data_IF_152190730174
#
_entry.id   IF_152190730174
#
_cell.length_a   1.000
_cell.length_b   1.000
_cell.length_c   1.000
_cell.angle_alpha   90.00
_cell.angle_beta   90.00
_cell.angle_gamma   90.00
#
_symmetry.space_group_name_H-M   'P 1'
#
loop_
_entity.id
_entity.type
_entity.pdbx_description
1 polymer ?
#
# COMPACT_ATOMS: atom_id res chain seq x y z
N UNK A 1 14.28 57.54 49.21
CA UNK A 1 15.25 57.16 48.51
C UNK A 1 14.52 55.13 48.27
N UNK A 2 15.37 55.08 47.44
CA UNK A 2 14.46 53.85 46.71
C UNK A 2 14.59 52.15 47.16
N UNK A 3 13.17 51.96 47.22
CA UNK A 3 13.35 50.67 47.47
C UNK A 3 13.49 49.68 45.92
N UNK A 4 14.95 49.27 45.81
CA UNK A 4 15.26 48.68 44.64
C UNK A 4 14.49 46.96 44.71
N UNK A 5 14.04 46.53 43.13
CA UNK A 5 13.43 45.73 43.10
C UNK A 5 14.55 45.09 41.98
N UNK A 6 15.21 44.05 42.53
CA UNK A 6 15.64 42.93 42.07
C UNK A 6 14.72 42.51 40.49
N UNK A 7 15.38 42.63 39.64
CA UNK A 7 14.47 41.40 38.63
C UNK A 7 14.64 40.04 39.06
N UNK A 8 13.39 39.32 39.02
CA UNK A 8 13.37 37.93 39.28
C UNK A 8 13.96 37.25 37.88
N UNK A 9 14.88 36.39 37.84
CA UNK A 9 15.50 35.22 36.65
C UNK A 9 14.53 34.61 35.94
N UNK A 10 14.65 34.79 34.60
CA UNK A 10 13.49 33.96 34.28
C UNK A 10 13.86 32.62 34.48
N UNK A 11 12.53 31.82 34.44
CA UNK A 11 12.62 30.55 35.13
C UNK A 11 13.37 29.26 34.20
N UNK A 12 14.02 28.70 34.32
CA UNK A 12 14.80 27.25 34.07
C UNK A 12 13.64 27.08 33.07
N UNK A 13 12.75 26.22 34.12
CA UNK A 13 11.50 25.91 33.28
C UNK A 13 10.70 26.04 32.54
N UNK A 14 10.58 27.60 31.88
CA UNK A 14 10.11 28.09 30.61
C UNK A 14 10.96 27.76 29.20
N UNK A 15 11.86 28.19 29.43
CA UNK A 15 12.91 27.48 28.80
C UNK A 15 13.19 26.12 28.03
N UNK A 16 13.04 24.86 29.14
CA UNK A 16 12.71 23.79 28.79
C UNK A 16 11.35 23.31 28.08
N UNK A 17 10.41 23.87 28.92
CA UNK A 17 9.31 23.51 27.98
C UNK A 17 8.86 24.37 26.79
N UNK A 18 9.57 25.72 26.08
CA UNK A 18 9.81 26.10 25.11
C UNK A 18 10.61 25.42 24.35
N UNK A 19 11.44 24.49 24.76
CA UNK A 19 12.55 23.38 23.74
C UNK A 19 11.45 22.31 23.70
N UNK A 20 10.86 21.68 24.72
CA UNK A 20 10.08 20.27 24.80
C UNK A 20 8.98 21.03 23.83
N UNK A 21 7.89 22.07 23.91
CA UNK A 21 7.09 22.17 23.01
C UNK A 21 7.53 22.44 21.41
N UNK A 22 8.83 23.25 21.31
CA UNK A 22 9.00 23.52 19.82
C UNK A 22 10.18 21.87 19.27
N UNK A 23 10.28 21.17 20.10
CA UNK A 23 10.90 19.96 19.58
C UNK A 23 9.55 19.10 19.19
N UNK A 24 8.36 19.03 19.97
CA UNK A 24 7.43 18.63 19.66
C UNK A 24 6.78 18.68 18.16
N UNK A 25 6.93 20.12 17.94
CA UNK A 25 6.06 20.84 16.66
C UNK A 25 6.74 20.43 15.34
N UNK A 26 8.09 20.71 15.85
CA UNK A 26 9.45 19.99 14.98
C UNK A 26 9.03 18.63 14.44
N UNK A 27 8.90 17.48 15.48
CA UNK A 27 8.63 16.01 14.74
C UNK A 27 7.26 16.00 14.16
N UNK A 28 6.20 16.88 14.38
CA UNK A 28 4.70 16.26 14.01
C UNK A 28 5.13 17.28 12.83
N UNK A 29 5.71 18.56 12.37
CA UNK A 29 6.30 19.11 11.14
C UNK A 29 7.02 17.84 10.19
N UNK A 30 8.24 17.09 10.81
CA UNK A 30 8.51 15.93 10.05
C UNK A 30 8.10 14.83 9.55
N UNK A 31 6.83 14.61 10.83
CA UNK A 31 6.19 13.08 10.39
C UNK A 31 4.91 13.44 9.57
N UNK A 32 4.45 14.83 9.21
CA UNK A 32 3.82 15.15 8.40
C UNK A 32 4.18 15.42 6.86
N UNK A 33 5.51 16.05 6.65
CA UNK A 33 6.37 15.76 6.03
C UNK A 33 6.67 14.97 5.02
N UNK A 34 6.76 13.96 6.37
CA UNK A 34 7.34 12.09 5.84
C UNK A 34 6.21 11.51 5.29
N UNK A 35 4.88 11.70 5.57
CA UNK A 35 3.96 11.19 5.19
C UNK A 35 3.41 11.52 3.78
N UNK A 36 3.18 12.69 3.70
CA UNK A 36 2.98 13.40 2.84
C UNK A 36 4.14 13.24 1.16
N UNK A 37 5.79 12.87 1.41
CA UNK A 37 6.39 12.70 0.68
C UNK A 37 6.09 10.83 0.15
N UNK A 38 5.82 10.20 1.58
CA UNK A 38 5.17 9.17 1.24
C UNK A 38 4.59 8.55 0.05
N UNK A 39 2.98 9.55 0.44
CA UNK A 39 1.82 10.13 0.08
C UNK A 39 1.79 10.31 -1.77
N UNK A 40 2.90 11.28 -1.84
CA UNK A 40 2.75 12.00 -3.14
C UNK A 40 4.00 11.98 -3.78
N UNK A 41 4.91 10.85 -3.83
CA UNK A 41 6.42 10.63 -4.66
C UNK A 41 5.94 9.21 -5.37
N UNK A 42 6.72 9.22 -6.07
CA UNK A 42 6.74 8.01 -6.63
C UNK A 42 7.80 7.03 -6.23
N UNK A 43 8.83 7.78 -4.87
CA UNK A 43 9.99 6.54 -4.24
C UNK A 43 9.49 6.66 -3.59
N UNK A 44 8.35 7.31 -2.88
CA UNK A 44 7.57 6.95 -1.21
C UNK A 44 6.70 5.58 -1.47
N UNK A 45 5.75 6.04 -2.93
CA UNK A 45 5.10 5.02 -3.02
C UNK A 45 6.19 3.98 -3.34
N UNK A 46 6.75 3.77 -4.29
CA UNK A 46 7.91 2.42 -3.69
C UNK A 46 8.00 1.71 -3.04
N UNK A 47 8.68 2.20 -1.71
CA UNK A 47 8.84 2.19 -0.71
C UNK A 47 7.82 1.48 0.53
N UNK A 48 6.67 2.28 0.13
CA UNK A 48 5.57 1.87 1.29
C UNK A 48 5.02 0.24 0.02
N UNK A 49 4.94 0.47 -1.66
CA UNK A 49 4.35 -0.79 -2.08
C UNK A 49 5.44 -2.24 -1.73
N UNK A 50 6.89 -1.63 -1.73
CA UNK A 50 7.68 -2.87 -1.34
C UNK A 50 7.93 -3.70 -0.17
N UNK A 51 7.23 -2.55 1.00
CA UNK A 51 6.84 -2.94 2.63
C UNK A 51 5.96 -3.63 2.67
N UNK A 52 4.65 -3.71 1.84
CA UNK A 52 4.00 -3.98 1.62
C UNK A 52 3.62 -5.71 1.22
N UNK A 53 4.08 -5.33 0.06
CA UNK A 53 4.89 -7.00 -0.31
C UNK A 53 5.67 -7.65 0.50
N UNK A 54 6.61 -7.18 1.14
CA UNK A 54 7.73 -7.62 1.29
C UNK A 54 6.38 -8.63 2.82
N UNK A 55 5.59 -8.03 3.58
CA UNK A 55 4.90 -8.87 4.25
C UNK A 55 4.09 -9.99 4.05
N UNK A 56 3.56 -9.69 2.88
CA UNK A 56 2.78 -10.92 2.19
C UNK A 56 3.62 -11.27 1.11
N UNK A 57 5.31 -11.36 1.27
CA UNK A 57 6.01 -12.60 0.86
C UNK A 57 5.72 -11.91 -1.11
N UNK A 58 5.51 -11.07 -1.22
CA UNK A 58 5.46 -10.41 -2.45
C UNK A 58 6.63 -9.69 -3.26
N UNK A 59 6.50 -9.51 -4.36
CA UNK A 59 7.80 -8.31 -5.09
C UNK A 59 6.69 -7.25 -6.33
N UNK A 60 7.47 -6.36 -6.08
CA UNK A 60 6.67 -5.65 -7.37
C UNK A 60 7.93 -4.85 -8.72
N UNK A 61 7.85 -4.25 -9.48
CA UNK A 61 8.89 -3.95 -10.13
C UNK A 61 8.03 -2.91 -11.56
N UNK A 62 9.24 -2.00 -11.79
CA UNK A 62 8.62 -0.52 -12.65
C UNK A 62 7.62 0.30 -12.05
N UNK A 63 7.50 0.26 -11.09
CA UNK A 63 6.24 1.06 -9.93
C UNK A 63 6.79 2.69 -10.48
N UNK A 64 5.88 3.15 -10.72
CA UNK A 64 5.58 4.80 -11.48
C UNK A 64 4.28 5.03 -10.68
N UNK A 65 4.53 6.49 -10.87
CA UNK A 65 3.23 7.18 -10.31
C UNK A 65 3.10 7.55 -8.72
N UNK A 66 2.07 7.52 -7.73
CA UNK A 66 2.35 7.90 -6.24
C UNK A 66 1.21 7.58 -5.57
N UNK A 67 0.86 7.12 -4.35
CA UNK A 67 0.05 6.29 -4.04
C UNK A 67 -1.28 7.19 -3.46
N UNK A 68 -1.29 8.86 -3.61
CA UNK A 68 -2.16 9.90 -4.04
C UNK A 68 -2.74 9.82 -5.32
N UNK A 69 -2.78 8.88 -5.97
CA UNK A 69 -3.05 9.01 -6.89
C UNK A 69 -2.96 7.89 -8.57
N UNK A 70 -3.15 7.84 -9.09
CA UNK A 70 -2.62 6.65 -9.92
C UNK A 70 -1.39 5.82 -10.34
N UNK A 71 -1.33 4.82 -9.61
CA UNK A 71 -0.23 3.87 -9.94
C UNK A 71 -0.14 2.74 -10.76
N UNK A 72 1.13 3.00 -11.95
CA UNK A 72 1.63 1.43 -12.56
C UNK A 72 2.86 0.82 -12.61
N UNK A 73 3.00 -0.73 -12.19
CA UNK A 73 3.52 -1.52 -12.23
C UNK A 73 4.42 -2.90 -13.56
N UNK A 74 5.54 -2.85 -13.85
CA UNK A 74 5.84 -3.51 -14.82
C UNK A 74 5.31 -5.08 -14.51
N UNK A 75 5.70 -5.48 -13.22
CA UNK A 75 5.26 -6.42 -13.05
C UNK A 75 4.86 -6.67 -11.40
N UNK A 76 3.77 -7.18 -11.14
CA UNK A 76 3.43 -7.74 -9.33
C UNK A 76 3.74 -9.21 -9.70
N UNK A 77 4.31 -9.79 -8.14
CA UNK A 77 4.27 -11.21 -8.08
C UNK A 77 4.00 -10.96 -6.29
N UNK A 78 2.48 -12.05 -6.23
CA UNK A 78 2.17 -12.43 -5.20
C UNK A 78 1.88 -13.45 -4.46
N UNK A 79 2.20 -14.32 -3.38
CA UNK A 79 1.98 -15.79 -3.22
C UNK A 79 0.92 -16.15 -1.92
N UNK A 80 -0.12 -16.33 -2.12
CA UNK A 80 -1.27 -16.08 -1.98
C UNK A 80 -1.85 -18.20 -0.67
N UNK A 81 -0.33 -18.41 -0.16
CA UNK A 81 -0.52 -19.64 0.55
C UNK A 81 -0.21 -20.91 -0.75
N UNK A 82 -0.53 -21.43 -1.02
CA UNK A 82 -0.67 -22.76 -2.51
C UNK A 82 -0.74 -21.67 -3.98
N UNK A 83 -0.80 -20.72 -3.90
CA UNK A 83 -1.52 -19.90 -5.35
C UNK A 83 -0.31 -19.24 -5.43
N UNK A 84 0.52 -19.00 -6.42
CA UNK A 84 0.74 -17.80 -7.16
C UNK A 84 0.48 -17.21 -7.87
N UNK A 85 0.37 -15.41 -7.90
CA UNK A 85 -0.65 -14.94 -8.72
C UNK A 85 1.02 -13.80 -9.69
N UNK A 86 0.45 -13.73 -10.52
CA UNK A 86 2.27 -12.81 -11.44
C UNK A 86 1.17 -11.78 -11.90
N UNK A 87 1.15 -10.45 -12.09
CA UNK A 87 0.25 -9.34 -12.87
C UNK A 87 1.14 -8.68 -13.96
N UNK A 88 1.29 -8.43 -14.92
CA UNK A 88 2.44 -7.67 -15.92
C UNK A 88 1.69 -6.45 -16.34
N UNK A 89 2.06 -5.28 -16.43
CA UNK A 89 1.55 -4.11 -17.29
C UNK A 89 0.34 -3.79 -16.23
N UNK A 90 0.41 -3.58 -14.99
CA UNK A 90 -0.58 -3.41 -13.97
C UNK A 90 -0.71 -1.88 -14.22
N UNK A 91 -2.04 -1.49 -13.93
CA UNK A 91 -2.46 -0.06 -13.49
C UNK A 91 -3.57 0.38 -12.49
N UNK A 92 -3.67 0.86 -11.89
CA UNK A 92 -4.68 1.05 -10.47
C UNK A 92 -4.62 2.02 -10.35
N UNK A 93 -5.67 3.22 -10.59
CA UNK A 93 -6.24 4.28 -10.10
C UNK A 93 -7.29 3.88 -9.01
N UNK A 94 -7.27 4.57 -7.75
CA UNK A 94 -8.15 3.84 -6.71
C UNK A 94 -8.11 5.22 -5.78
N UNK A 95 -8.80 5.46 -4.90
CA UNK A 95 -8.93 6.46 -3.77
C UNK A 95 -8.84 6.80 -2.68
N UNK A 96 -7.75 7.77 -2.29
CA UNK A 96 -6.64 7.48 -1.14
C UNK A 96 -7.73 8.04 0.06
N UNK A 97 -8.79 9.01 -0.42
CA UNK A 97 -9.43 9.04 0.85
C UNK A 97 -10.21 7.94 1.39
N UNK A 98 -10.79 6.68 0.65
CA UNK A 98 -11.46 6.05 1.00
C UNK A 98 -10.85 4.90 1.78
N UNK A 99 -9.58 4.80 1.87
CA UNK A 99 -8.53 4.40 2.43
C UNK A 99 -8.75 4.71 3.85
N UNK A 100 -8.37 6.22 4.03
CA UNK A 100 -8.56 6.61 5.41
C UNK A 100 -10.11 6.61 6.12
N UNK A 101 -11.06 6.08 5.16
CA UNK A 101 -12.44 5.62 5.77
C UNK A 101 -12.47 3.94 5.96
N UNK A 102 -11.20 3.18 5.63
CA UNK A 102 -11.09 1.31 5.70
C UNK A 102 -12.09 0.95 4.43
N UNK A 103 -12.31 1.60 3.33
CA UNK A 103 -12.15 0.93 1.91
C UNK A 103 -11.33 1.38 0.93
N UNK A 104 -10.76 0.38 0.82
CA UNK A 104 -9.99 0.18 -0.98
C UNK A 104 -11.36 0.45 -1.87
N UNK A 105 -10.81 1.25 -2.28
CA UNK A 105 -11.70 1.66 -3.43
C UNK A 105 -11.32 2.24 -4.55
N UNK A 106 -10.84 0.84 -5.28
CA UNK A 106 -10.27 1.03 -6.93
C UNK A 106 -11.38 1.36 -7.79
N UNK A 107 -11.18 2.72 -8.41
CA UNK A 107 -11.59 3.11 -9.62
C UNK A 107 -11.45 2.59 -10.77
N UNK A 108 -10.21 2.02 -10.97
CA UNK A 108 -10.08 1.07 -12.29
C UNK A 108 -8.78 0.46 -11.86
N UNK A 109 -8.98 -0.86 -12.28
CA UNK A 109 -7.78 -1.57 -11.91
C UNK A 109 -7.85 -2.30 -13.97
N UNK A 110 -6.68 -2.26 -14.33
CA UNK A 110 -6.04 -3.41 -15.39
C UNK A 110 -4.57 -3.82 -15.34
N UNK A 111 -4.67 -5.10 -16.10
CA UNK A 111 -3.80 -5.33 -16.22
C UNK A 111 -3.41 -5.96 -17.71
N UNK A 112 -2.35 -6.42 -18.03
CA UNK A 112 -2.44 -6.58 -19.78
C UNK A 112 -2.24 -8.41 -19.49
N UNK A 113 -1.85 -8.58 -18.59
CA UNK A 113 -1.50 -10.37 -18.41
C UNK A 113 -1.63 -10.76 -16.37
N UNK A 114 -2.84 -11.62 -16.31
CA UNK A 114 -2.40 -12.55 -14.70
C UNK A 114 -2.62 -13.46 -15.27
N UNK A 115 -1.03 -14.03 -14.73
CA UNK A 115 -1.00 -15.24 -14.64
C UNK A 115 -1.04 -15.95 -12.74
N UNK A 116 -2.13 -17.33 -12.72
CA UNK A 116 -2.31 -17.63 -11.35
C UNK A 116 -2.18 -19.31 -11.71
N UNK A 117 -0.92 -19.46 -10.77
CA UNK A 117 -0.35 -20.65 -10.60
C UNK A 117 -0.84 -21.39 -9.61
N UNK A 118 -1.72 -22.16 -9.52
CA UNK A 118 -2.35 -23.46 -8.25
C UNK A 118 -1.44 -24.45 -8.26
N UNK A 119 -0.99 -24.94 -6.88
CA UNK A 119 -0.25 -26.05 -6.81
C UNK A 119 -1.46 -27.02 -6.20
N UNK A 120 -1.53 -28.21 -6.87
CA UNK A 120 -2.76 -28.88 -6.45
C UNK A 120 -3.13 -29.87 -5.45
N UNK A 121 -3.95 -29.12 -5.08
CA UNK A 121 -4.28 -29.48 -3.28
C UNK A 121 -5.51 -30.49 -3.34
N UNK A 122 -5.12 -31.60 -2.67
CA UNK A 122 -6.17 -33.22 -2.93
C UNK A 122 -7.10 -32.51 -2.09
N UNK A 123 -6.99 -31.85 -0.87
CA UNK A 123 -8.00 -31.49 -0.01
C UNK A 123 -8.96 -30.48 -0.45
N UNK A 124 -10.04 -30.62 0.02
CA UNK A 124 -11.03 -29.68 -0.11
C UNK A 124 -11.10 -28.27 0.81
N UNK A 125 -10.95 -27.06 -0.14
CA UNK A 125 -10.59 -25.57 0.52
C UNK A 125 -10.87 -25.29 1.22
N UNK A 126 -10.27 -25.85 3.13
CA UNK A 126 -10.79 -25.23 4.04
C UNK A 126 -11.07 -23.57 3.95
N UNK A 127 -12.21 -23.27 4.40
CA UNK A 127 -12.36 -21.54 3.64
C UNK A 127 -11.82 -21.06 5.11
N UNK A 128 -11.37 -20.09 4.73
CA UNK A 128 -9.99 -19.78 5.75
C UNK A 128 -10.94 -19.12 6.76
N UNK A 129 -10.57 -19.39 8.21
CA UNK A 129 -11.65 -19.44 9.50
C UNK A 129 -11.41 -17.56 9.35
N UNK A 130 -12.64 -17.09 9.65
CA UNK A 130 -13.05 -15.80 9.50
C UNK A 130 -12.24 -14.51 8.83
N UNK A 131 -11.95 -14.76 6.61
CA UNK A 131 -11.24 -13.45 6.42
C UNK A 131 -12.63 -12.35 6.20
N UNK A 132 -12.90 -11.76 7.46
CA UNK A 132 -13.08 -10.62 7.42
C UNK A 132 -12.13 -9.40 6.63
N UNK A 133 -11.58 -9.43 5.60
CA UNK A 133 -10.37 -8.10 5.41
C UNK A 133 -10.82 -6.97 6.64
N UNK A 134 -9.24 -6.51 6.80
CA UNK A 134 -9.74 -5.62 7.83
C UNK A 134 -9.84 -4.21 7.35
N UNK A 135 -9.96 -4.09 5.87
CA UNK A 135 -10.44 -3.05 5.00
C UNK A 135 -11.16 -3.51 3.91
N UNK A 136 -12.75 -2.82 3.59
CA UNK A 136 -13.45 -3.08 2.43
C UNK A 136 -12.91 -3.33 1.20
N UNK A 137 -13.02 -4.38 0.55
CA UNK A 137 -12.72 -3.63 -1.27
C UNK A 137 -13.58 -3.51 -1.99
N UNK A 138 -13.37 -2.58 -2.50
CA UNK A 138 -14.59 -2.34 -3.93
C UNK A 138 -13.69 -2.38 -5.08
N UNK A 139 -13.89 -2.60 -6.40
CA UNK A 139 -13.50 -2.45 -7.62
C UNK A 139 -14.35 -2.41 -8.40
N UNK A 140 -14.81 -0.47 -9.30
CA UNK A 140 -15.62 -0.37 -9.53
C UNK A 140 -15.54 -0.72 -11.44
N UNK A 141 -14.39 -0.73 -11.70
CA UNK A 141 -13.99 -1.25 -13.10
C UNK A 141 -12.60 -1.93 -13.03
N UNK A 142 -12.72 -3.22 -13.86
CA UNK A 142 -11.73 -4.43 -13.90
C UNK A 142 -11.26 -4.41 -15.61
N UNK A 143 -10.14 -4.42 -15.70
CA UNK A 143 -10.08 -4.94 -17.27
C UNK A 143 -8.76 -5.76 -17.38
N UNK A 144 -9.04 -6.54 -18.04
CA UNK A 144 -7.37 -7.83 -18.20
C UNK A 144 -7.60 -8.31 -19.63
N UNK A 145 -6.28 -8.16 -20.24
CA UNK A 145 -6.00 -8.60 -21.51
C UNK A 145 -6.47 -10.03 -21.57
N UNK A 146 -5.21 -10.45 -20.74
CA UNK A 146 -5.23 -12.34 -20.93
C UNK A 146 -5.08 -12.59 -19.67
N UNK A 147 -5.79 -13.76 -19.07
CA UNK A 147 -5.83 -14.69 -18.02
C UNK A 147 -5.21 -16.03 -18.17
N UNK A 148 -4.25 -16.52 -17.35
CA UNK A 148 -3.78 -17.92 -17.61
C UNK A 148 -3.76 -18.77 -16.66
N UNK A 149 -4.34 -19.54 -16.25
CA UNK A 149 -4.76 -20.51 -15.19
C UNK A 149 -3.84 -21.58 -15.44
N UNK A 150 -2.61 -21.77 -14.38
CA UNK A 150 -1.77 -22.93 -14.71
C UNK A 150 -2.33 -23.75 -13.31
N UNK A 151 -2.28 -25.16 -13.28
CA UNK A 151 -2.84 -26.20 -11.96
C UNK A 151 -1.11 -26.65 -12.32
N UNK A 152 -0.26 -26.53 -11.23
CA UNK A 152 0.87 -27.45 -11.30
C UNK A 152 0.51 -29.34 -10.87
N UNK A 153 1.10 -29.48 -11.91
CA UNK A 153 0.49 -30.97 -12.23
C UNK A 153 -0.28 -31.57 -13.59
N UNK A 154 -1.27 -30.49 -14.38
CA UNK A 154 -1.69 -30.93 -15.25
C UNK A 154 -0.91 -29.82 -16.48
N UNK A 155 -0.72 -30.70 -17.65
CA UNK A 155 -0.15 -30.64 -19.14
C UNK A 155 -0.23 -29.77 -19.73
N UNK A 156 -1.87 -28.91 -19.94
CA UNK A 156 -2.37 -28.09 -20.61
C UNK A 156 -2.62 -26.95 -19.64
N UNK A 157 -2.68 -25.70 -20.01
CA UNK A 157 -2.96 -24.29 -18.84
C UNK A 157 -3.83 -24.46 -19.48
N UNK A 158 -4.92 -23.71 -18.95
CA UNK A 158 -6.47 -23.41 -19.54
C UNK A 158 -6.51 -21.66 -19.52
N UNK A 159 -6.15 -21.57 -21.10
CA UNK A 159 -6.46 -20.14 -21.64
C UNK A 159 -7.62 -19.40 -22.05
N UNK A 160 -7.82 -18.61 -21.16
CA UNK A 160 -8.89 -17.94 -21.15
C UNK A 160 -8.73 -16.47 -22.23
N UNK A 161 -9.18 -16.20 -23.26
CA UNK A 161 -8.94 -14.87 -24.02
C UNK A 161 -10.41 -14.18 -23.52
N UNK A 162 -10.50 -13.09 -22.88
CA UNK A 162 -11.34 -12.63 -22.24
C UNK A 162 -11.52 -11.28 -23.60
N UNK A 163 -12.67 -11.17 -24.34
CA UNK A 163 -12.77 -10.70 -25.57
C UNK A 163 -13.48 -9.65 -24.95
N UNK A 164 -13.23 -8.39 -25.55
CA UNK A 164 -14.10 -6.68 -25.21
C UNK A 164 -15.36 -6.71 -25.23
#
# INVERSE_FOLDING_TARGET
MEANASPRPPSRLRRWLAWSSGGLALAVVAALGTGAWLAFSEPGARFVLDRALAIVGGSATGVTGSLAGPLALDALEVNAGKTRVRAKRVSLDWSPIRLLQGELHVVRFHAALLEIESEASAEPAKEPLSLAPPLTVHVAQAGLDRLVIARRGEPDPVELRISP
#
